data_IF_882134257719
#
_entry.id   IF_882134257719
#
_cell.length_a   1.000
_cell.length_b   1.000
_cell.length_c   1.000
_cell.angle_alpha   90.00
_cell.angle_beta   90.00
_cell.angle_gamma   90.00
#
_symmetry.space_group_name_H-M   'P 1'
#
loop_
_entity.id
_entity.type
_entity.pdbx_description
1 polymer ?
#
# COMPACT_ATOMS: atom_id res chain seq x y z
N UNK A 1 -11.64 5.31 0.54
CA UNK A 1 -11.92 5.81 2.07
C UNK A 1 -11.53 5.04 3.21
N UNK A 2 -12.74 4.89 4.09
CA UNK A 2 -13.06 4.55 4.98
C UNK A 2 -13.37 2.99 4.76
N UNK A 3 -13.30 2.15 4.90
CA UNK A 3 -14.20 0.52 4.38
C UNK A 3 -15.06 0.37 5.30
N UNK A 4 -15.64 -0.39 4.82
CA UNK A 4 -17.01 -0.77 5.56
C UNK A 4 -16.83 -2.55 5.68
N UNK A 5 -16.67 -3.07 4.56
CA UNK A 5 -15.97 -4.32 4.39
C UNK A 5 -14.93 -5.03 4.40
N UNK A 6 -14.19 -5.80 5.05
CA UNK A 6 -13.16 -6.28 5.33
C UNK A 6 -12.84 -7.79 5.75
N UNK A 7 -12.00 -7.92 5.08
CA UNK A 7 -11.18 -7.80 3.88
C UNK A 7 -11.84 -6.95 2.67
N UNK A 8 -10.93 -6.27 1.70
CA UNK A 8 -11.87 -5.62 0.50
C UNK A 8 -11.62 -6.40 -0.62
N UNK A 9 -12.90 -6.26 -0.66
CA UNK A 9 -12.86 -7.62 -2.58
C UNK A 9 -13.27 -6.30 -3.35
N UNK A 10 -12.99 -6.74 -4.87
CA UNK A 10 -13.12 -6.01 -5.91
C UNK A 10 -14.25 -5.89 -5.96
N UNK A 11 -15.60 -6.62 -6.30
CA UNK A 11 -16.82 -5.94 -5.72
C UNK A 11 -17.43 -4.77 -5.28
N UNK A 12 -16.45 -4.27 -3.84
CA UNK A 12 -16.28 -2.81 -3.18
C UNK A 12 -16.24 -2.07 -3.55
N UNK A 13 -17.02 -1.02 -4.06
CA UNK A 13 -16.80 0.28 -4.44
C UNK A 13 -16.38 1.70 -3.41
N UNK A 14 -16.18 1.18 -2.50
CA UNK A 14 -15.54 1.97 -1.49
C UNK A 14 -16.41 3.09 -0.51
N UNK A 15 -15.83 3.34 1.06
CA UNK A 15 -16.47 4.27 1.26
C UNK A 15 -15.91 5.46 1.24
N UNK A 16 -16.32 6.52 0.78
CA UNK A 16 -16.11 7.78 0.38
C UNK A 16 -16.37 9.10 0.95
N UNK A 17 -16.16 9.52 1.81
CA UNK A 17 -16.32 11.04 2.21
C UNK A 17 -15.69 12.00 0.98
N UNK A 18 -17.11 12.78 0.04
CA UNK A 18 -16.53 13.00 -1.04
C UNK A 18 -16.36 14.75 -1.29
N UNK A 19 -16.02 15.27 0.33
CA UNK A 19 -16.35 16.66 0.73
C UNK A 19 -15.28 16.61 2.02
N UNK A 20 -14.89 15.57 2.09
CA UNK A 20 -13.27 15.31 3.54
C UNK A 20 -11.95 15.80 3.05
N UNK A 21 -11.09 16.19 3.53
CA UNK A 21 -9.89 16.31 3.83
C UNK A 21 -9.30 15.61 2.50
N UNK A 22 -9.90 14.09 2.09
CA UNK A 22 -9.16 13.21 1.39
C UNK A 22 -9.88 12.75 0.03
N UNK A 23 -10.66 13.80 -0.11
CA UNK A 23 -11.76 13.23 -1.22
C UNK A 23 -10.90 13.97 -2.97
N UNK A 24 -10.22 14.63 -2.87
CA UNK A 24 -9.58 14.77 -4.02
C UNK A 24 -8.43 13.49 -4.32
N UNK A 25 -8.05 12.72 -3.71
CA UNK A 25 -7.22 11.26 -3.56
C UNK A 25 -8.55 10.27 -3.95
N UNK A 26 -8.76 9.71 -2.84
CA UNK A 26 -10.16 9.22 -2.89
C UNK A 26 -10.64 8.89 -4.34
N UNK A 27 -11.54 10.02 -4.83
CA UNK A 27 -12.34 10.58 -5.81
C UNK A 27 -11.78 10.17 -7.15
N UNK A 28 -10.53 10.87 -6.64
CA UNK A 28 -9.61 11.04 -8.20
C UNK A 28 -9.22 9.20 -8.69
N UNK A 29 -9.17 8.51 -7.51
CA UNK A 29 -8.77 7.64 -8.42
C UNK A 29 -10.29 6.07 -8.51
N UNK A 30 -11.75 6.52 -7.98
CA UNK A 30 -12.81 6.09 -8.72
C UNK A 30 -13.00 6.98 -10.05
N UNK A 31 -12.93 7.78 -10.11
CA UNK A 31 -12.98 8.71 -11.30
C UNK A 31 -12.37 8.12 -12.58
N UNK A 32 -10.56 8.15 -12.10
CA UNK A 32 -10.01 7.24 -13.19
C UNK A 32 -10.11 5.96 -13.45
N UNK A 33 -11.36 4.74 -12.76
CA UNK A 33 -11.71 3.45 -12.50
C UNK A 33 -12.73 4.14 -14.14
N UNK A 34 -13.56 5.26 -13.83
CA UNK A 34 -14.57 5.32 -14.40
C UNK A 34 -14.00 5.89 -16.16
N UNK A 35 -13.01 6.38 -15.97
CA UNK A 35 -12.66 7.05 -17.07
C UNK A 35 -12.31 5.72 -18.23
N UNK A 36 -11.22 4.78 -17.40
CA UNK A 36 -10.86 3.70 -18.04
C UNK A 36 -12.06 3.15 -18.61
N UNK A 37 -12.89 2.73 -18.15
CA UNK A 37 -14.28 1.84 -18.79
C UNK A 37 -14.83 2.79 -19.89
N UNK A 38 -14.91 4.30 -19.76
CA UNK A 38 -15.91 5.18 -20.56
C UNK A 38 -14.98 4.82 -21.93
N UNK A 39 -13.38 5.29 -22.39
CA UNK A 39 -12.54 4.93 -23.05
C UNK A 39 -12.41 3.55 -23.72
N UNK A 40 -12.87 2.65 -22.56
CA UNK A 40 -13.21 1.00 -23.30
C UNK A 40 -14.39 0.81 -24.32
N UNK A 41 -15.73 1.33 -23.37
CA UNK A 41 -16.39 1.51 -24.56
C UNK A 41 -16.57 2.35 -25.20
N UNK A 42 -16.55 3.48 -25.61
CA UNK A 42 -16.31 4.10 -26.55
C UNK A 42 -15.41 4.59 -27.35
N UNK A 43 -14.29 4.14 -27.81
CA UNK A 43 -13.22 3.86 -28.34
C UNK A 43 -12.40 2.83 -28.10
N UNK A 44 -12.79 1.55 -28.12
CA UNK A 44 -12.44 0.06 -28.04
C UNK A 44 -10.56 0.19 -27.49
N UNK A 45 -10.82 1.08 -26.61
CA UNK A 45 -9.38 1.02 -25.93
C UNK A 45 -8.95 -0.45 -24.77
N UNK A 46 -7.96 -1.12 -25.37
CA UNK A 46 -7.23 -1.87 -24.41
C UNK A 46 -7.41 -1.69 -23.17
N UNK A 47 -8.46 -1.48 -21.91
CA UNK A 47 -7.59 -1.72 -21.09
C UNK A 47 -7.60 -2.59 -19.88
N UNK A 48 -6.51 -2.60 -18.48
CA UNK A 48 -5.98 -3.39 -17.41
C UNK A 48 -6.30 -2.24 -16.20
N UNK A 49 -7.29 -3.02 -15.43
CA UNK A 49 -7.77 -2.14 -14.32
C UNK A 49 -6.97 -3.22 -12.79
N UNK A 50 -6.18 -2.43 -12.41
CA UNK A 50 -5.85 -3.00 -11.01
C UNK A 50 -5.63 -2.05 -9.87
N UNK A 51 -6.48 -2.40 -8.67
CA UNK A 51 -6.15 -1.52 -7.34
C UNK A 51 -5.38 -2.16 -6.49
N UNK A 52 -4.19 -1.34 -6.21
CA UNK A 52 -3.00 -1.66 -5.88
C UNK A 52 -3.08 -1.07 -4.30
N UNK A 53 -2.55 -1.64 -3.59
CA UNK A 53 -2.81 -1.98 -2.19
C UNK A 53 -1.27 -1.26 -1.53
N UNK A 54 -1.24 -0.74 0.14
CA UNK A 54 0.31 -0.34 0.24
C UNK A 54 1.32 -0.74 0.04
N UNK A 55 2.28 -0.43 -1.22
CA UNK A 55 3.37 -0.76 -1.28
C UNK A 55 4.70 0.15 -0.70
N UNK A 56 5.73 -0.70 -0.67
CA UNK A 56 6.76 -0.13 0.07
C UNK A 56 7.99 -0.83 -0.98
N UNK A 57 9.15 -0.29 -0.77
CA UNK A 57 10.13 -0.71 -1.45
C UNK A 57 11.84 0.05 -1.83
N UNK A 58 12.83 -0.15 -2.29
CA UNK A 58 13.83 1.00 -2.58
C UNK A 58 13.16 1.51 -3.71
N UNK A 59 13.74 2.94 -3.92
CA UNK A 59 13.61 4.11 -4.85
C UNK A 59 11.93 5.08 -4.36
N UNK A 60 11.87 4.22 -3.15
CA UNK A 60 10.34 5.43 -2.26
C UNK A 60 11.59 7.17 -1.86
N UNK A 61 10.81 8.17 -1.95
CA UNK A 61 11.96 9.30 -1.61
C UNK A 61 11.66 8.95 0.20
N UNK A 62 12.74 9.61 0.47
CA UNK A 62 12.95 9.52 1.76
C UNK A 62 12.04 10.54 2.86
N UNK A 63 11.22 11.62 2.28
CA UNK A 63 10.56 12.05 2.97
C UNK A 63 9.17 12.48 2.17
N UNK A 64 9.36 11.55 1.35
CA UNK A 64 7.30 11.45 0.88
C UNK A 64 6.31 10.83 1.82
N UNK A 65 6.33 11.19 3.08
CA UNK A 65 5.65 11.04 3.81
C UNK A 65 4.43 9.66 4.21
N UNK A 66 5.16 8.63 3.96
CA UNK A 66 5.00 6.92 3.85
C UNK A 66 5.03 6.92 4.92
N UNK A 67 4.50 5.42 5.67
CA UNK A 67 4.80 5.11 6.93
C UNK A 67 5.78 4.41 6.93
N UNK A 68 6.21 3.97 6.24
CA UNK A 68 7.36 2.76 5.84
C UNK A 68 9.07 3.29 5.55
N UNK A 69 8.53 4.14 4.69
CA UNK A 69 10.10 5.48 4.40
C UNK A 69 10.44 6.46 5.98
N UNK A 70 9.25 6.74 6.38
CA UNK A 70 9.37 7.46 7.32
C UNK A 70 10.22 6.59 8.42
N UNK A 71 9.64 6.04 8.50
CA UNK A 71 10.21 5.16 10.06
C UNK A 71 11.75 4.28 9.87
N UNK A 72 11.75 4.33 8.53
CA UNK A 72 13.11 3.55 8.42
C UNK A 72 14.20 4.69 8.06
N UNK A 73 13.64 6.09 7.59
CA UNK A 73 14.71 7.05 7.58
C UNK A 73 14.69 7.59 9.22
N UNK A 74 13.97 7.75 9.81
CA UNK A 74 13.73 8.01 11.10
C UNK A 74 14.71 7.19 12.09
N UNK A 75 14.36 6.07 12.14
CA UNK A 75 15.39 4.93 12.63
C UNK A 75 16.88 4.95 12.54
N UNK A 76 16.96 5.28 11.39
CA UNK A 76 18.60 5.26 10.42
C UNK A 76 19.27 6.84 11.16
N UNK A 77 18.82 7.72 11.44
CA UNK A 77 19.28 9.08 11.86
C UNK A 77 19.32 8.79 13.54
N UNK A 78 18.85 7.65 14.01
CA UNK A 78 18.45 7.49 15.39
C UNK A 78 17.64 8.69 16.12
N UNK A 79 16.90 9.46 15.19
CA UNK A 79 15.64 10.40 15.29
C UNK A 79 13.99 9.31 16.02
N UNK A 80 13.62 9.93 16.71
CA UNK A 80 12.11 9.32 17.41
C UNK A 80 11.47 9.05 16.50
N UNK A 81 10.67 8.09 16.37
CA UNK A 81 9.66 7.67 15.47
C UNK A 81 8.44 8.09 15.64
N UNK A 82 7.98 8.63 14.79
CA UNK A 82 6.27 9.36 14.96
C UNK A 82 5.41 8.33 14.74
N UNK A 83 4.66 7.82 15.69
CA UNK A 83 3.10 7.08 15.75
C UNK A 83 1.80 7.93 15.97
N UNK A 84 1.50 8.40 14.67
CA UNK A 84 -0.31 9.07 14.85
C UNK A 84 -1.30 7.86 15.44
N UNK A 85 -1.69 8.40 16.56
CA UNK A 85 -2.93 7.38 17.40
C UNK A 85 -1.92 6.74 18.01
N UNK A 86 -2.58 5.41 18.82
CA UNK A 86 -2.36 4.43 19.13
C UNK A 86 -1.27 3.90 18.61
N UNK A 87 -1.20 3.74 17.51
CA UNK A 87 -0.82 2.58 17.17
C UNK A 87 -1.13 1.20 16.83
N UNK A 88 -2.15 0.93 16.86
CA UNK A 88 -3.29 -0.59 17.01
C UNK A 88 -3.82 -0.10 15.89
N UNK A 89 -3.51 0.80 15.14
CA UNK A 89 -4.25 0.79 13.29
C UNK A 89 -3.53 -0.53 12.37
N UNK A 90 -4.45 -1.31 11.85
CA UNK A 90 -3.73 -2.43 10.99
C UNK A 90 -3.76 -1.58 9.84
N UNK A 91 -2.33 -2.40 8.80
CA UNK A 91 -2.39 -1.92 7.59
C UNK A 91 -1.31 -2.92 6.89
N UNK A 92 -1.56 -3.23 5.85
CA UNK A 92 -1.12 -4.49 4.89
C UNK A 92 0.06 -3.96 4.29
N UNK A 93 1.23 -4.63 3.95
CA UNK A 93 1.88 -3.79 3.00
C UNK A 93 3.03 -5.25 2.34
N UNK A 94 2.81 -4.67 0.81
CA UNK A 94 3.55 -5.35 0.08
C UNK A 94 5.08 -5.42 -0.85
N UNK A 95 5.96 -5.61 -0.80
CA UNK A 95 7.17 -5.23 -1.64
C UNK A 95 6.67 -4.92 -3.22
N UNK A 96 7.32 -4.18 -3.23
CA UNK A 96 7.08 -3.15 -4.75
C UNK A 96 7.66 -4.89 -6.28
N UNK A 97 8.51 -5.72 -5.68
CA UNK A 97 8.63 -6.53 -6.76
C UNK A 97 7.49 -7.59 -6.94
N UNK A 98 6.42 -7.59 -5.93
CA UNK A 98 5.49 -8.69 -5.83
C UNK A 98 4.35 -7.73 -6.40
N UNK A 99 4.61 -6.46 -6.32
CA UNK A 99 3.40 -5.80 -6.93
C UNK A 99 3.81 -5.50 -8.66
N UNK A 100 4.91 -5.41 -8.68
CA UNK A 100 4.96 -4.87 -10.50
C UNK A 100 5.00 -6.70 -11.18
N UNK A 101 5.06 -7.57 -9.96
CA UNK A 101 4.90 -9.33 -11.27
C UNK A 101 3.63 -9.36 -11.35
N UNK A 102 3.05 -8.86 -10.46
CA UNK A 102 1.22 -8.51 -10.16
C UNK A 102 0.50 -8.03 -11.88
N UNK A 103 1.39 -6.56 -11.64
CA UNK A 103 0.91 -5.73 -12.98
C UNK A 103 1.00 -6.43 -14.27
N UNK A 104 2.70 -6.98 -14.29
CA UNK A 104 3.18 -7.73 -15.88
C UNK A 104 2.22 -8.61 -15.65
N UNK A 105 1.97 -9.75 -15.19
CA UNK A 105 0.75 -10.71 -15.03
C UNK A 105 -0.87 -10.42 -15.45
N UNK A 106 -1.14 -9.40 -14.97
CA UNK A 106 -2.27 -8.46 -15.24
C UNK A 106 -2.51 -8.04 -17.09
N UNK A 107 -1.27 -7.44 -17.31
CA UNK A 107 -0.54 -7.10 -18.55
C UNK A 107 -1.23 -7.98 -19.94
N UNK A 108 -0.42 -9.32 -19.46
CA UNK A 108 -0.50 -10.54 -20.05
C UNK A 108 -2.01 -11.66 -20.24
N UNK A 109 -2.84 -10.60 -19.39
CA UNK A 109 -3.89 -11.67 -19.84
C UNK A 109 -4.78 -11.11 -20.90
N UNK A 110 -5.66 -12.11 -21.13
CA UNK A 110 -6.62 -12.02 -22.18
C UNK A 110 -7.46 -10.88 -22.34
N UNK A 111 -7.81 -10.15 -23.72
CA UNK A 111 -7.87 -8.81 -23.75
C UNK A 111 -9.34 -8.37 -23.12
N UNK A 112 -10.43 -9.74 -23.16
CA UNK A 112 -11.66 -9.58 -22.26
C UNK A 112 -11.47 -9.28 -20.74
N UNK A 113 -10.44 -9.53 -20.31
CA UNK A 113 -10.19 -9.69 -18.64
C UNK A 113 -9.64 -8.30 -18.33
N UNK A 114 -10.48 -7.61 -18.39
CA UNK A 114 -10.44 -5.93 -17.39
C UNK A 114 -9.63 -5.66 -16.32
N UNK A 115 -10.13 -6.39 -15.59
CA UNK A 115 -10.62 -6.33 -13.57
C UNK A 115 -11.53 -5.70 -13.67
N UNK A 116 -11.93 -5.08 -12.18
CA UNK A 116 -10.62 -4.86 -11.55
C UNK A 116 -10.12 -5.97 -11.00
N UNK A 117 -8.93 -5.44 -10.29
CA UNK A 117 -7.84 -7.03 -9.74
C UNK A 117 -7.10 -6.23 -8.46
N UNK A 118 -7.34 -6.72 -7.52
CA UNK A 118 -6.40 -6.33 -5.77
C UNK A 118 -5.25 -7.21 -6.42
N UNK A 119 -3.95 -5.78 -6.18
CA UNK A 119 -2.99 -6.88 -6.06
C UNK A 119 -2.56 -6.01 -4.47
N UNK A 120 -1.70 -7.12 -3.63
CA UNK A 120 -1.47 -6.64 -2.41
C UNK A 120 -1.28 -8.05 -1.25
N UNK A 121 -0.58 -7.31 -0.03
CA UNK A 121 -0.40 -8.95 0.88
C UNK A 121 -1.68 -8.67 1.64
N UNK A 122 -1.93 -9.86 2.01
CA UNK A 122 -3.66 -9.79 2.88
C UNK A 122 -3.02 -9.90 4.34
N UNK A 123 -1.47 -10.03 4.70
CA UNK A 123 -1.03 -10.00 5.77
C UNK A 123 -0.96 -8.86 6.71
N UNK A 124 -1.98 -8.53 7.16
CA UNK A 124 -1.52 -7.61 8.45
C UNK A 124 -0.84 -7.48 9.38
N UNK A 125 -0.29 -5.82 9.66
CA UNK A 125 0.41 -5.26 10.85
C UNK A 125 0.17 -4.47 11.91
N UNK A 126 0.23 -4.48 12.86
CA UNK A 126 0.20 -2.60 13.56
C UNK A 126 0.78 -1.63 13.22
N UNK A 127 0.78 -0.60 12.94
CA UNK A 127 1.93 0.44 12.91
C UNK A 127 2.73 0.84 14.11
N UNK A 128 2.49 -0.12 15.62
CA UNK A 128 3.08 -0.34 16.42
C UNK A 128 4.36 -1.86 16.22
N UNK A 129 3.49 -2.17 15.42
CA UNK A 129 4.34 -3.73 15.00
C UNK A 129 5.98 -3.27 14.00
N UNK A 130 4.97 -2.53 12.91
CA UNK A 130 6.58 -2.25 11.98
C UNK A 130 7.39 -1.07 12.47
N UNK A 131 6.77 -0.26 13.51
CA UNK A 131 7.72 0.69 13.74
C UNK A 131 8.49 -0.45 14.90
N UNK A 132 8.56 -1.44 15.87
CA UNK A 132 9.46 -2.16 16.31
C UNK A 132 10.53 -2.95 15.59
N UNK A 133 9.50 -3.75 14.59
CA UNK A 133 10.25 -4.37 13.37
C UNK A 133 11.66 -3.43 13.11
N UNK A 134 11.39 -1.93 12.75
CA UNK A 134 12.41 -1.18 11.86
C UNK A 134 13.40 -0.87 12.89
N UNK A 135 12.98 -0.31 14.10
CA UNK A 135 14.18 -0.51 15.50
C UNK A 135 15.10 -0.93 15.38
N UNK A 136 14.35 -3.09 15.80
CA UNK A 136 15.46 -3.97 15.75
C UNK A 136 16.22 -4.10 14.59
N UNK A 137 15.40 -4.43 13.16
CA UNK A 137 16.33 -4.17 11.88
C UNK A 137 17.24 -3.42 11.92
N UNK A 138 16.99 -1.78 11.95
CA UNK A 138 18.18 -1.14 12.19
C UNK A 138 19.36 -0.64 13.29
N UNK A 139 19.16 -1.63 14.22
CA UNK A 139 19.72 -1.64 15.46
C UNK A 139 19.53 0.28 15.93
N UNK A 140 18.20 0.96 15.84
CA UNK A 140 18.43 2.06 16.46
C UNK A 140 17.90 2.61 17.86
N UNK A 141 18.43 3.55 18.36
CA UNK A 141 18.53 3.85 19.73
C UNK A 141 16.82 4.70 19.76
N UNK A 142 16.12 5.07 18.76
CA UNK A 142 15.20 5.62 18.40
C UNK A 142 13.71 5.27 19.33
N UNK A 143 13.17 6.49 20.04
CA UNK A 143 11.91 5.79 20.77
C UNK A 143 10.89 6.36 20.03
N UNK A 144 9.48 5.56 20.60
CA UNK A 144 8.51 5.73 20.22
C UNK A 144 7.55 7.14 20.84
N UNK A 145 7.58 7.70 19.48
CA UNK A 145 6.61 9.06 20.29
C UNK A 145 5.47 9.22 19.71
N UNK A 146 4.26 9.22 20.76
CA UNK A 146 2.26 9.51 19.49
C UNK A 146 2.20 10.53 19.91
N UNK A 147 1.26 10.83 18.68
CA UNK A 147 1.15 12.43 18.12
C UNK A 147 -1.05 11.77 17.80
N UNK A 148 -1.79 12.79 18.10
CA UNK A 148 -2.77 13.15 17.44
C UNK A 148 -3.54 12.28 16.20
N UNK A 149 -4.15 11.22 16.08
CA UNK A 149 -4.37 10.93 14.57
C UNK A 149 -4.94 11.67 13.69
N UNK A 150 -4.28 11.96 12.57
CA UNK A 150 -5.28 12.92 10.91
C UNK A 150 -6.77 12.63 11.04
N UNK A 151 -7.71 13.31 10.88
CA UNK A 151 -9.10 13.46 10.07
C UNK A 151 -9.00 12.13 9.10
N UNK A 152 -10.29 11.45 9.29
CA UNK A 152 -10.40 10.81 7.72
C UNK A 152 -9.03 9.58 7.30
N UNK A 153 -8.05 9.27 8.41
CA UNK A 153 -7.74 7.89 8.12
C UNK A 153 -8.01 6.83 8.45
N UNK A 154 -7.98 5.98 7.03
CA UNK A 154 -8.75 4.80 6.90
C UNK A 154 -7.87 3.68 8.54
N UNK A 155 -8.93 3.02 9.13
CA UNK A 155 -8.63 2.53 10.11
C UNK A 155 -8.21 1.17 10.11
N UNK A 156 -8.51 0.01 9.14
CA UNK A 156 -8.13 -0.67 7.86
C UNK A 156 -8.02 -0.99 6.75
N UNK A 157 -6.79 -1.52 6.41
CA UNK A 157 -6.95 -1.89 4.75
C UNK A 157 -6.34 -3.02 4.54
N UNK A 158 -7.03 -3.98 4.25
CA UNK A 158 -6.50 -5.73 3.89
C UNK A 158 -7.56 -5.72 2.98
N UNK A 159 -6.49 -5.99 1.17
CA UNK A 159 -6.61 -7.10 0.12
C UNK A 159 -7.50 -8.44 0.23
N UNK A 160 -8.36 -8.58 -0.13
CA UNK A 160 -8.71 -10.09 -0.80
C UNK A 160 -8.37 -10.26 -1.72
N UNK A 161 -7.42 -11.38 -1.97
CA UNK A 161 -6.52 -11.36 -3.47
C UNK A 161 -6.81 -12.54 -4.20
N UNK A 162 -7.82 -13.12 -3.75
CA UNK A 162 -8.45 -14.36 -4.44
C UNK A 162 -8.42 -14.02 -5.83
N UNK A 163 -9.11 -13.23 -6.17
CA UNK A 163 -9.26 -12.96 -7.27
C UNK A 163 -8.00 -12.71 -8.53
N UNK A 164 -6.83 -12.30 -7.78
CA UNK A 164 -5.51 -12.19 -8.43
C UNK A 164 -5.01 -14.14 -8.78
N UNK A 165 -4.96 -14.32 -7.36
CA UNK A 165 -4.43 -15.63 -7.67
C UNK A 165 -5.01 -16.45 -8.83
N UNK A 166 -6.14 -16.73 -8.42
CA UNK A 166 -7.26 -17.29 -9.60
C UNK A 166 -6.83 -17.14 -11.03
N UNK A 167 -6.99 -15.72 -11.50
CA UNK A 167 -6.91 -15.03 -12.41
C UNK A 167 -5.12 -15.06 -12.99
N UNK A 168 -4.23 -14.53 -12.16
CA UNK A 168 -3.13 -14.36 -12.34
C UNK A 168 -2.44 -15.31 -11.90
N UNK A 169 -2.50 -16.56 -11.37
CA UNK A 169 -1.34 -16.83 -10.81
C UNK A 169 -0.72 -16.59 -9.54
N UNK A 170 -1.22 -15.43 -9.00
CA UNK A 170 -0.26 -14.35 -8.30
C UNK A 170 -0.79 -14.52 -6.53
N UNK A 171 0.38 -14.36 -6.06
CA UNK A 171 0.47 -14.26 -4.70
C UNK A 171 2.14 -13.36 -4.40
N UNK A 172 1.53 -12.33 -3.29
CA UNK A 172 2.91 -12.01 -2.63
C UNK A 172 4.00 -12.94 -2.23
N UNK A 173 5.08 -13.18 -2.69
CA UNK A 173 5.55 -13.62 -1.98
C UNK A 173 7.15 -12.96 -0.85
N UNK A 174 7.06 -12.15 -0.95
CA UNK A 174 8.30 -11.38 0.02
C UNK A 174 8.00 -10.95 1.42
N UNK A 175 7.92 -11.42 2.33
CA UNK A 175 7.76 -11.00 3.84
C UNK A 175 8.36 -9.59 4.08
N UNK A 176 7.12 -9.07 5.32
CA UNK A 176 7.57 -7.78 5.31
C UNK A 176 8.79 -7.38 6.43
N UNK A 177 9.55 -8.21 6.67
CA UNK A 177 10.92 -8.47 7.52
C UNK A 177 11.74 -8.29 6.38
N UNK A 178 11.64 -9.14 5.35
CA UNK A 178 12.75 -9.37 4.38
C UNK A 178 12.67 -7.78 3.44
N UNK A 179 11.29 -7.47 3.03
CA UNK A 179 11.64 -6.87 2.23
C UNK A 179 11.86 -5.26 2.88
N UNK A 180 11.58 -4.88 4.37
CA UNK A 180 12.31 -3.69 4.98
C UNK A 180 14.07 -3.97 4.93
N UNK A 181 14.82 -5.45 5.22
CA UNK A 181 15.95 -5.07 4.84
C UNK A 181 16.29 -4.63 3.72
N UNK A 182 15.95 -4.26 2.67
CA UNK A 182 16.18 -4.31 1.22
C UNK A 182 15.72 -2.80 1.46
N UNK A 183 14.60 -2.24 1.50
CA UNK A 183 14.72 -0.48 1.78
C UNK A 183 15.95 -0.27 2.99
N UNK A 184 15.78 -0.82 4.14
CA UNK A 184 16.82 -0.24 4.61
C UNK A 184 18.86 0.02 4.31
N UNK A 185 19.03 -1.05 3.66
CA UNK A 185 20.03 -1.49 2.60
C UNK A 185 19.86 -0.09 1.86
N UNK A 186 18.95 0.25 0.86
CA UNK A 186 18.67 1.07 -0.31
C UNK A 186 19.39 2.39 0.39
N UNK A 187 18.47 3.03 1.77
CA UNK A 187 18.36 4.02 2.37
C UNK A 187 19.57 4.19 3.41
N UNK A 188 20.84 3.15 3.76
CA UNK A 188 21.71 3.37 3.78
C UNK A 188 22.60 3.90 3.19
N UNK A 189 22.91 3.25 1.30
CA UNK A 189 23.26 3.70 0.59
C UNK A 189 23.14 4.82 0.10
N UNK A 190 22.04 4.96 0.00
CA UNK A 190 21.31 7.17 -0.75
C UNK A 190 21.91 7.85 0.17
N UNK A 191 22.52 7.72 1.57
CA UNK A 191 22.89 8.53 2.36
C UNK A 191 24.56 8.43 2.56
N UNK A 192 25.11 7.70 1.21
CA UNK A 192 27.08 7.81 1.35
C UNK A 192 27.37 8.43 0.30
#
# INVERSE_FOLDING_TARGET
GDPVIHPQVESYWGNVNPIGLRSCYDEGKRCAETLFMDYHRQNGVRIKIIRIFNTYGPRMLPNDGRVVSNFVVQALQNQDITIYGSGNQTRSFQYVDDCIEGMVRMMNTEDDFIGPVNLGNPNEFSILELAEKVIRLTNSKSKLIFKPLPHDDPKQRQPDITLAKEKLGWEPTIELEEGLQYIIEYFKEYRS
#
